data_IF_140505844283
#
_entry.id   IF_140505844283
#
_cell.length_a   1.000
_cell.length_b   1.000
_cell.length_c   1.000
_cell.angle_alpha   90.00
_cell.angle_beta   90.00
_cell.angle_gamma   90.00
#
_symmetry.space_group_name_H-M   'P 1'
#
loop_
_entity.id
_entity.type
_entity.pdbx_description
1 polymer ?
#
# COMPACT_ATOMS: atom_id res chain seq x y z
N UNK A 1 -10.94 0.64 6.96
CA UNK A 1 -9.49 0.34 6.93
C UNK A 1 -9.27 -1.30 7.09
N UNK A 2 -7.53 -1.08 6.23
CA UNK A 2 -7.33 -2.51 6.54
C UNK A 2 -5.94 -2.75 6.56
N UNK A 3 -5.55 -3.96 6.86
CA UNK A 3 -4.22 -4.16 7.22
C UNK A 3 -3.65 -5.00 6.37
N UNK A 4 -2.47 -5.09 5.42
CA UNK A 4 -1.86 -6.45 4.85
C UNK A 4 -2.88 -7.21 4.35
N UNK A 5 -3.11 -8.54 3.42
CA UNK A 5 -4.60 -8.96 2.66
C UNK A 5 -5.57 -7.89 2.77
N UNK A 6 -6.25 -7.30 4.02
CA UNK A 6 -7.03 -6.55 4.16
C UNK A 6 -6.95 -5.27 3.49
N UNK A 7 -5.81 -4.70 2.98
CA UNK A 7 -5.84 -3.64 2.09
C UNK A 7 -5.95 -3.87 0.46
N UNK A 8 -5.75 -5.34 0.58
CA UNK A 8 -6.36 -5.71 -0.88
C UNK A 8 -7.53 -5.88 -1.06
N UNK A 9 -8.39 -6.72 0.29
CA UNK A 9 -9.66 -6.84 -0.17
C UNK A 9 -10.08 -5.17 -0.79
N UNK A 10 -10.25 -4.06 0.24
CA UNK A 10 -10.41 -2.47 0.06
C UNK A 10 -10.14 -2.06 -1.16
N UNK A 11 -8.88 -2.34 -1.34
CA UNK A 11 -8.19 -1.51 -3.27
C UNK A 11 -8.92 -2.10 -3.88
N UNK A 12 -8.92 -3.71 -4.30
CA UNK A 12 -9.61 -4.26 -5.46
C UNK A 12 -10.79 -3.59 -5.33
N UNK A 13 -11.99 -3.76 -4.11
CA UNK A 13 -13.33 -2.69 -4.19
C UNK A 13 -13.03 -1.58 -4.63
N UNK A 14 -12.30 -0.38 -4.30
CA UNK A 14 -12.33 0.60 -4.59
C UNK A 14 -11.77 0.79 -6.32
N UNK A 15 -11.12 -0.19 -6.95
CA UNK A 15 -10.47 -0.15 -8.39
C UNK A 15 -11.63 -0.69 -9.11
N UNK A 16 -12.33 -1.56 -8.89
CA UNK A 16 -13.27 -2.23 -9.66
C UNK A 16 -14.27 -1.43 -9.91
N UNK A 17 -15.02 -0.95 -8.14
CA UNK A 17 -15.78 0.24 -8.29
C UNK A 17 -15.76 1.25 -9.21
N UNK A 18 -14.48 1.65 -8.91
CA UNK A 18 -13.70 2.84 -10.31
C UNK A 18 -14.21 2.59 -11.66
N UNK A 19 -14.00 1.24 -11.90
CA UNK A 19 -14.17 0.67 -13.19
C UNK A 19 -15.17 0.15 -13.68
N UNK A 20 -16.39 -0.12 -12.94
CA UNK A 20 -17.34 -0.89 -13.14
C UNK A 20 -18.57 -0.07 -12.78
N UNK A 21 -18.49 1.59 -11.99
CA UNK A 21 -19.71 1.82 -11.75
C UNK A 21 -18.96 3.58 -11.13
N UNK A 22 -17.97 3.67 -12.48
CA UNK A 22 -17.26 5.50 -11.83
C UNK A 22 -18.43 6.72 -11.27
N UNK A 23 -19.47 6.92 -11.53
CA UNK A 23 -20.76 7.58 -11.39
C UNK A 23 -21.49 7.07 -10.57
N UNK A 24 -21.02 6.36 -9.77
CA UNK A 24 -22.11 5.71 -8.27
C UNK A 24 -20.81 5.80 -7.34
N UNK A 25 -21.60 6.97 -6.12
CA UNK A 25 -21.14 6.99 -4.78
C UNK A 25 -20.24 5.75 -4.61
N UNK A 26 -18.95 5.90 -3.97
CA UNK A 26 -18.44 4.52 -2.90
C UNK A 26 -19.52 4.82 -1.83
N UNK A 27 -19.62 3.44 -0.76
CA UNK A 27 -20.40 3.52 -0.11
C UNK A 27 -19.31 3.84 1.40
N UNK A 28 -18.03 4.23 1.20
CA UNK A 28 -17.05 5.04 1.77
C UNK A 28 -16.46 6.09 1.67
N UNK A 29 -16.44 6.96 2.95
CA UNK A 29 -16.06 8.61 2.87
C UNK A 29 -14.52 8.76 2.63
N UNK A 30 -13.79 7.50 2.91
CA UNK A 30 -12.48 7.20 2.79
C UNK A 30 -12.21 5.89 3.19
N UNK A 31 -10.68 5.43 2.74
CA UNK A 31 -9.65 4.69 3.33
C UNK A 31 -8.46 5.03 3.69
N UNK A 32 -7.95 3.90 4.69
CA UNK A 32 -7.19 4.24 5.65
C UNK A 32 -6.14 2.81 5.29
N UNK A 33 -4.95 2.26 4.88
CA UNK A 33 -4.00 1.18 4.63
C UNK A 33 -3.30 0.94 5.10
N UNK A 34 -2.70 0.03 5.67
CA UNK A 34 -1.11 -0.54 6.90
C UNK A 34 -0.65 -1.39 5.52
N UNK A 35 0.22 -1.54 5.66
CA UNK A 35 1.17 -2.18 4.79
C UNK A 35 0.97 -3.63 4.25
N UNK A 36 0.28 -2.87 2.83
CA UNK A 36 -0.44 -3.94 1.90
C UNK A 36 -1.10 -2.76 0.78
N UNK A 37 -1.04 -3.61 -0.07
CA UNK A 37 -1.07 -3.20 -1.48
C UNK A 37 -2.36 -4.27 -2.16
N UNK A 38 -2.40 -3.95 -3.50
CA UNK A 38 -3.48 -4.40 -4.33
C UNK A 38 -2.93 -5.40 -5.27
N UNK A 39 -3.38 -6.61 -5.51
CA UNK A 39 -2.89 -7.84 -5.98
C UNK A 39 -2.50 -7.84 -7.43
N UNK A 40 -1.70 -7.62 -8.27
CA UNK A 40 -1.04 -7.59 -9.00
C UNK A 40 -1.79 -8.27 -10.19
N UNK A 41 -2.92 -9.44 -10.33
CA UNK A 41 -4.21 -10.04 -10.97
C UNK A 41 -5.14 -9.31 -10.68
N UNK A 42 -5.60 -8.40 -9.98
CA UNK A 42 -6.88 -7.66 -9.96
C UNK A 42 -6.27 -6.21 -11.38
N UNK A 43 -5.48 -5.69 -10.65
CA UNK A 43 -4.22 -4.56 -11.45
C UNK A 43 -4.28 -5.33 -13.26
N UNK A 44 -4.01 -6.33 -13.04
CA UNK A 44 -4.16 -6.77 -14.66
C UNK A 44 -5.39 -6.91 -15.20
N UNK A 45 -6.35 -7.52 -14.48
CA UNK A 45 -8.14 -7.42 -15.45
C UNK A 45 -8.65 -6.37 -15.14
N UNK A 46 -8.13 -5.21 -14.16
CA UNK A 46 -8.54 -3.84 -14.41
C UNK A 46 -7.99 -3.39 -16.04
N UNK A 47 -7.71 -4.16 -16.84
CA UNK A 47 -6.62 -3.33 -17.56
C UNK A 47 -5.05 -2.60 -17.79
N UNK A 48 -4.31 -2.71 -16.81
CA UNK A 48 -3.28 -1.83 -16.52
C UNK A 48 -2.53 -3.14 -16.74
N UNK A 49 -1.20 -2.85 -17.31
CA UNK A 49 -0.05 -3.47 -18.29
C UNK A 49 0.70 -4.12 -16.86
N UNK A 50 1.00 -5.16 -16.67
CA UNK A 50 1.82 -5.79 -15.28
C UNK A 50 3.00 -6.31 -16.33
N UNK A 51 4.39 -5.24 -15.48
CA UNK A 51 5.21 -5.93 -16.32
C UNK A 51 5.88 -7.24 -15.79
N UNK A 52 7.01 -8.09 -16.19
CA UNK A 52 7.71 -9.17 -15.54
C UNK A 52 8.12 -9.01 -14.95
N UNK A 53 8.85 -7.92 -14.75
CA UNK A 53 9.63 -7.44 -13.48
C UNK A 53 8.46 -7.22 -12.43
N UNK A 54 7.05 -6.85 -11.93
CA UNK A 54 6.74 -6.62 -11.29
C UNK A 54 6.49 -8.01 -11.22
N UNK A 55 6.15 -8.72 -11.50
CA UNK A 55 5.61 -10.28 -10.98
C UNK A 55 6.71 -10.80 -10.56
N UNK A 56 8.09 -10.61 -11.00
CA UNK A 56 8.91 -11.61 -10.12
C UNK A 56 9.70 -10.52 -8.90
N UNK A 57 9.24 -9.04 -8.98
CA UNK A 57 8.95 -7.99 -7.43
C UNK A 57 8.51 -8.85 -6.65
N UNK A 58 6.67 -9.00 -6.94
CA UNK A 58 6.14 -9.11 -5.82
C UNK A 58 6.16 -10.54 -5.58
N UNK A 59 6.76 -11.64 -6.13
CA UNK A 59 7.15 -13.00 -6.11
C UNK A 59 7.68 -12.95 -4.76
N UNK A 60 9.12 -12.32 -5.11
CA UNK A 60 10.27 -12.49 -4.32
C UNK A 60 9.67 -11.75 -2.72
N UNK A 61 8.90 -10.51 -2.95
CA UNK A 61 8.25 -9.69 -1.57
C UNK A 61 7.30 -10.90 -1.19
N UNK A 62 6.39 -11.29 -1.43
CA UNK A 62 5.56 -12.59 -1.01
C UNK A 62 6.59 -13.53 0.10
N UNK A 63 7.92 -14.24 -0.73
CA UNK A 63 8.87 -15.01 -0.40
C UNK A 63 9.21 -14.10 1.13
N UNK A 64 9.92 -13.74 0.74
CA UNK A 64 10.28 -12.97 2.12
C UNK A 64 9.47 -12.53 2.78
N UNK A 65 8.00 -11.86 2.73
CA UNK A 65 7.66 -11.79 3.89
C UNK A 65 7.16 -13.07 4.53
N UNK A 66 6.80 -14.43 3.72
CA UNK A 66 6.81 -15.43 4.91
C UNK A 66 7.98 -15.95 5.41
N UNK A 67 9.05 -15.62 4.67
CA UNK A 67 10.25 -15.87 5.43
C UNK A 67 10.28 -15.49 7.03
N UNK A 68 10.12 -14.15 6.37
CA UNK A 68 10.33 -13.03 7.64
C UNK A 68 8.96 -13.65 9.08
N UNK A 69 8.11 -13.70 8.64
CA UNK A 69 7.08 -14.58 9.54
C UNK A 69 6.81 -15.47 10.14
N UNK A 70 7.89 -16.80 9.75
CA UNK A 70 8.38 -17.86 9.70
C UNK A 70 9.39 -17.50 11.12
N UNK A 71 10.25 -15.99 10.54
CA UNK A 71 11.58 -16.12 11.82
C UNK A 71 11.20 -15.02 13.03
N UNK A 72 10.12 -14.77 12.93
CA UNK A 72 9.37 -14.46 14.24
C UNK A 72 9.36 -15.38 15.15
N UNK A 73 9.15 -16.50 15.24
CA UNK A 73 9.28 -17.92 16.18
C UNK A 73 9.91 -18.23 16.89
N UNK A 74 11.11 -17.58 16.33
CA UNK A 74 12.89 -17.74 16.86
C UNK A 74 13.38 -16.55 17.43
N UNK A 75 12.82 -15.14 16.94
CA UNK A 75 12.81 -13.96 17.52
C UNK A 75 12.75 -13.39 18.73
N UNK A 76 14.29 -12.62 19.56
CA UNK A 76 13.98 -12.20 21.01
C UNK A 76 13.19 -10.76 20.86
N UNK A 77 12.79 -10.75 22.00
CA UNK A 77 12.66 -8.60 22.11
C UNK A 77 13.44 -7.92 21.93
N UNK A 78 13.30 -6.77 21.09
CA UNK A 78 14.28 -6.35 20.65
C UNK A 78 15.25 -6.32 19.14
N UNK A 79 14.94 -8.17 18.60
CA UNK A 79 15.17 -7.82 17.48
C UNK A 79 14.77 -7.07 16.44
N UNK A 80 15.74 -6.88 15.43
CA UNK A 80 15.47 -5.84 13.91
C UNK A 80 15.44 -7.08 12.49
N UNK A 81 14.27 -8.38 12.98
CA UNK A 81 14.70 -9.04 12.12
C UNK A 81 13.92 -8.90 10.45
N UNK A 82 13.12 -7.12 10.75
CA UNK A 82 12.65 -6.79 9.44
C UNK A 82 13.76 -6.03 8.70
N UNK A 83 15.03 -5.88 9.03
CA UNK A 83 15.75 -4.99 8.76
C UNK A 83 16.88 -6.01 7.84
N UNK A 84 16.88 -7.25 7.52
CA UNK A 84 17.59 -8.11 6.86
C UNK A 84 17.05 -8.72 5.26
N UNK A 85 17.39 -8.24 4.40
CA UNK A 85 17.54 -9.21 3.60
C UNK A 85 15.83 -9.14 2.27
N UNK A 86 16.06 -7.16 2.06
CA UNK A 86 15.42 -6.59 1.41
C UNK A 86 15.49 -6.83 0.10
N UNK A 87 14.39 -7.25 -0.47
CA UNK A 87 14.68 -7.49 -2.01
C UNK A 87 14.19 -6.19 -3.21
N UNK A 88 13.87 -5.25 -2.41
CA UNK A 88 13.87 -3.66 -2.71
C UNK A 88 15.00 -2.44 -2.38
N UNK A 89 15.03 -1.68 -2.72
CA UNK A 89 15.56 -0.83 -2.32
C UNK A 89 14.33 0.55 -1.68
N UNK A 90 14.20 0.65 -0.37
CA UNK A 90 13.30 1.79 -0.65
C UNK A 90 13.96 3.37 -0.22
N UNK A 91 15.38 3.17 -0.94
CA UNK A 91 15.40 5.14 -0.63
C UNK A 91 15.62 5.31 -2.30
N UNK A 92 15.64 4.27 -3.33
CA UNK A 92 14.98 4.23 -4.77
C UNK A 92 14.23 5.40 -5.34
N UNK A 93 14.43 6.64 -5.91
CA UNK A 93 13.35 7.30 -6.43
C UNK A 93 12.32 6.76 -6.86
N UNK A 94 11.18 6.54 -6.53
CA UNK A 94 9.89 6.13 -7.50
C UNK A 94 9.65 6.84 -8.46
N UNK A 95 9.60 6.49 -9.56
CA UNK A 95 9.08 7.32 -11.06
C UNK A 95 7.45 7.20 -11.60
N UNK A 96 7.28 7.98 -11.95
CA UNK A 96 5.62 7.74 -12.31
C UNK A 96 5.60 6.34 -13.57
N UNK A 97 6.39 6.10 -14.41
CA UNK A 97 6.56 5.31 -15.27
C UNK A 97 7.22 4.08 -15.00
N UNK A 98 7.71 3.76 -13.86
CA UNK A 98 7.85 2.81 -13.18
C UNK A 98 7.98 2.73 -11.64
N UNK A 99 6.59 2.68 -10.99
CA UNK A 99 6.04 2.14 -9.56
C UNK A 99 6.09 0.94 -9.35
N UNK A 100 7.74 0.24 -9.07
CA UNK A 100 7.79 -0.78 -9.01
C UNK A 100 7.45 -2.07 -9.82
N UNK A 101 7.60 -1.57 -11.51
CA UNK A 101 7.06 -2.68 -12.25
C UNK A 101 6.34 -2.09 -12.81
N UNK A 102 4.92 -1.29 -12.21
CA UNK A 102 4.13 -0.38 -12.89
C UNK A 102 4.45 1.22 -13.53
N UNK A 103 3.82 1.02 -14.65
CA UNK A 103 3.89 2.15 -15.54
C UNK A 103 2.40 3.10 -15.22
N UNK A 104 2.26 4.32 -14.52
CA UNK A 104 1.41 4.34 -13.52
C UNK A 104 0.63 6.10 -14.99
N UNK A 105 2.48 6.32 -16.18
CA UNK A 105 1.54 6.77 -17.16
C UNK A 105 0.76 6.25 -18.09
N UNK A 106 0.37 5.20 -18.54
CA UNK A 106 -0.42 4.40 -18.76
C UNK A 106 -1.83 4.14 -18.14
N UNK A 107 -2.15 3.88 -16.91
CA UNK A 107 -3.08 3.84 -16.05
C UNK A 107 -4.14 4.61 -16.26
N UNK A 108 -5.41 4.59 -16.96
CA UNK A 108 -6.53 5.18 -17.25
C UNK A 108 -6.80 6.12 -15.99
N UNK A 109 -6.96 7.29 -15.92
CA UNK A 109 -7.39 8.20 -15.04
C UNK A 109 -8.78 7.93 -14.23
N UNK A 110 -9.63 6.84 -15.01
CA UNK A 110 -11.03 6.56 -14.82
C UNK A 110 -10.72 5.30 -13.13
N UNK A 111 -9.74 4.89 -13.43
CA UNK A 111 -9.28 3.87 -12.22
C UNK A 111 -8.93 4.41 -10.78
N UNK A 112 -8.53 5.86 -10.96
CA UNK A 112 -8.36 6.43 -10.02
C UNK A 112 -9.24 6.58 -8.88
N UNK A 113 -8.87 6.45 -7.66
CA UNK A 113 -9.80 6.60 -6.17
C UNK A 113 -9.65 7.82 -5.85
N UNK A 114 -10.94 8.78 -5.79
CA UNK A 114 -11.18 10.38 -5.76
C UNK A 114 -11.79 10.57 -4.42
N UNK A 115 -11.76 9.48 -3.48
CA UNK A 115 -12.00 9.60 -1.97
C UNK A 115 -10.63 9.87 -0.85
N UNK A 116 -10.65 10.79 0.10
CA UNK A 116 -9.85 10.64 1.09
C UNK A 116 -8.83 9.18 1.44
N UNK A 117 -7.48 9.39 1.24
CA UNK A 117 -6.98 7.72 1.25
C UNK A 117 -5.63 8.36 2.42
N UNK A 118 -5.04 7.41 3.14
CA UNK A 118 -4.07 7.67 4.03
C UNK A 118 -3.31 6.07 3.40
N UNK A 119 -1.85 5.79 3.64
CA UNK A 119 -0.97 5.00 3.60
C UNK A 119 -0.51 4.89 4.11
N UNK A 120 -0.01 3.89 5.26
CA UNK A 120 0.90 4.04 6.11
C UNK A 120 1.93 2.48 6.07
N UNK A 121 2.90 2.47 5.78
CA UNK A 121 4.01 1.23 5.73
C UNK A 121 5.04 1.38 6.67
N UNK A 122 5.67 0.61 6.22
CA UNK A 122 7.19 0.49 6.33
C UNK A 122 8.58 0.22 5.89
N UNK A 123 9.67 1.08 5.58
CA UNK A 123 10.45 0.78 4.54
C UNK A 123 11.25 -0.74 4.79
N UNK A 124 10.93 -1.21 5.85
CA UNK A 124 11.30 -2.57 5.85
C UNK A 124 10.46 -3.97 6.27
N UNK A 125 8.76 -3.34 5.09
CA UNK A 125 8.38 -4.27 5.19
C UNK A 125 8.54 -4.72 4.21
N UNK A 126 8.46 -6.29 3.50
CA UNK A 126 8.64 -6.78 2.38
C UNK A 126 7.02 -6.54 1.39
N UNK A 127 6.27 -5.71 1.80
CA UNK A 127 4.88 -5.11 0.98
C UNK A 127 5.28 -4.12 0.88
N UNK A 128 6.33 -2.97 1.02
CA UNK A 128 6.46 -1.59 0.66
C UNK A 128 6.16 -1.76 -0.92
N UNK A 129 6.80 -2.47 -1.62
CA UNK A 129 6.55 -2.06 -2.87
C UNK A 129 5.31 -2.00 -3.42
N UNK A 130 4.55 -3.21 -2.94
CA UNK A 130 3.18 -3.20 -2.75
C UNK A 130 2.02 -1.84 -2.67
N UNK A 131 2.16 -1.49 -1.46
CA UNK A 131 2.11 -0.33 -0.54
C UNK A 131 2.22 0.83 -1.37
N UNK A 132 3.59 1.26 -1.99
CA UNK A 132 3.45 2.25 -2.66
C UNK A 132 2.64 2.13 -3.92
N UNK A 133 2.66 1.29 -4.64
CA UNK A 133 1.81 0.87 -6.06
C UNK A 133 0.56 1.39 -6.04
N UNK A 134 -0.32 0.48 -4.51
CA UNK A 134 -1.65 1.08 -4.39
C UNK A 134 -2.00 2.45 -3.87
N UNK A 135 -0.75 3.32 -3.52
CA UNK A 135 -1.22 4.89 -3.52
C UNK A 135 -1.10 5.41 -4.73
N UNK A 136 -0.19 5.05 -5.51
CA UNK A 136 -0.38 5.22 -6.84
C UNK A 136 -2.15 5.33 -7.34
N UNK A 137 -2.86 4.41 -7.01
CA UNK A 137 -4.24 4.47 -7.79
C UNK A 137 -4.98 5.68 -7.04
N UNK A 138 -4.23 6.53 -5.67
CA UNK A 138 -5.03 6.79 -5.27
C UNK A 138 -4.48 9.11 -5.63
N UNK A 139 -5.90 9.77 -5.83
CA UNK A 139 -5.83 10.83 -6.07
C UNK A 139 -4.48 11.43 -5.23
N UNK A 140 -3.50 12.12 -5.55
CA UNK A 140 -2.45 13.18 -4.88
C UNK A 140 -2.73 13.93 -3.92
N UNK A 141 -3.46 14.66 -4.82
CA UNK A 141 -4.43 15.99 -3.64
C UNK A 141 -5.05 15.29 -2.42
N UNK A 142 -5.72 14.05 -2.28
CA UNK A 142 -6.51 13.48 -1.42
C UNK A 142 -5.87 12.31 -0.86
N UNK A 143 -4.23 12.04 -0.41
CA UNK A 143 -3.56 11.32 -0.62
C UNK A 143 -2.76 12.01 0.34
N UNK A 144 -2.50 11.08 1.58
CA UNK A 144 -1.43 11.24 2.56
C UNK A 144 -0.71 9.81 2.77
N UNK A 145 0.74 9.96 2.88
CA UNK A 145 1.56 8.63 3.14
C UNK A 145 2.49 8.77 4.28
N UNK A 146 2.58 7.89 4.96
CA UNK A 146 3.70 7.49 6.27
C UNK A 146 4.53 6.69 6.35
N UNK A 147 5.19 6.83 6.47
CA UNK A 147 6.78 5.98 6.80
C UNK A 147 7.00 5.58 8.09
N UNK A 148 6.46 4.08 8.52
CA UNK A 148 6.84 4.13 10.21
C UNK A 148 8.26 3.42 10.96
N UNK A 149 8.92 3.32 9.41
CA UNK A 149 10.80 2.72 9.46
C UNK A 149 10.54 1.73 9.96
N UNK A 150 9.47 0.52 10.33
CA UNK A 150 9.57 -0.97 10.67
C UNK A 150 9.08 -1.73 9.39
N UNK A 151 9.45 -3.27 9.96
CA UNK A 151 8.84 -4.35 9.06
C UNK A 151 6.89 -4.13 8.54
N UNK A 152 6.52 -5.45 8.43
CA UNK A 152 4.90 -6.17 8.26
C UNK A 152 4.32 -5.36 9.47
N UNK A 153 4.10 -5.07 10.45
CA UNK A 153 3.92 -4.33 11.58
C UNK A 153 3.18 -2.97 11.40
N UNK A 154 1.87 -3.10 13.04
CA UNK A 154 1.21 -2.09 12.96
C UNK A 154 2.10 -1.25 13.96
N UNK A 155 2.74 0.45 14.12
CA UNK A 155 3.68 0.38 14.72
C UNK A 155 3.09 1.14 16.10
N UNK A 156 3.50 0.67 17.07
CA UNK A 156 3.16 0.63 18.85
C UNK A 156 4.50 1.85 19.45
N UNK A 157 5.14 2.45 18.93
CA UNK A 157 5.93 3.43 19.68
C UNK A 157 4.68 4.91 19.65
N UNK A 158 5.17 5.59 20.32
CA UNK A 158 4.40 6.45 20.95
C UNK A 158 4.15 7.80 19.78
N UNK A 159 5.67 8.01 19.58
CA UNK A 159 5.42 8.44 18.18
C UNK A 159 4.95 8.29 17.15
N UNK A 160 4.93 7.20 16.79
CA UNK A 160 4.11 6.81 15.41
C UNK A 160 2.36 6.77 15.51
N UNK A 161 2.50 6.16 16.84
CA UNK A 161 0.91 6.11 17.27
C UNK A 161 0.36 7.98 17.33
N UNK A 162 1.16 8.69 17.37
CA UNK A 162 0.32 10.18 17.54
C UNK A 162 0.33 10.25 15.97
N UNK A 163 1.75 10.22 15.24
CA UNK A 163 1.54 10.73 14.55
C UNK A 163 0.42 10.04 13.18
N UNK A 164 -0.10 8.85 13.21
CA UNK A 164 -1.29 8.15 13.04
C UNK A 164 -2.50 8.60 12.93
N UNK A 165 -2.97 8.56 14.19
CA UNK A 165 -3.93 9.51 15.08
C UNK A 165 -3.85 10.79 14.30
N UNK A 166 -3.48 11.37 14.00
CA UNK A 166 -3.06 12.74 13.11
C UNK A 166 -3.82 12.49 12.03
N UNK A 167 -2.91 11.50 10.98
CA UNK A 167 -3.58 11.67 10.00
C UNK A 167 -4.90 10.42 9.83
N UNK A 168 -5.56 10.02 11.24
CA UNK A 168 -6.90 9.55 11.30
C UNK A 168 -7.72 10.38 11.11
N UNK A 169 -7.65 11.72 11.69
CA UNK A 169 -8.23 12.62 11.60
C UNK A 169 -8.07 13.29 11.17
N UNK A 170 -7.23 14.01 10.18
CA UNK A 170 -7.33 14.49 8.98
C UNK A 170 -8.04 13.92 8.24
N UNK A 171 -8.21 12.45 8.02
CA UNK A 171 -8.80 12.25 7.17
C UNK A 171 -10.27 11.67 7.12
N UNK A 172 -10.81 11.86 8.55
CA UNK A 172 -11.99 12.05 9.20
C UNK A 172 -12.47 13.63 8.82
N UNK A 173 -11.90 14.50 9.09
CA UNK A 173 -12.08 16.04 8.40
C UNK A 173 -12.55 16.14 7.41
N UNK A 174 -11.51 15.20 6.34
CA UNK A 174 -11.84 15.29 4.83
C UNK A 174 -13.64 14.65 4.27
N UNK A 175 -14.40 13.75 5.08
CA UNK A 175 -15.07 13.40 4.83
C UNK A 175 -16.31 13.95 5.50
N UNK A 176 -15.93 15.04 6.32
CA UNK A 176 -17.85 16.06 6.64
C UNK A 176 -17.18 17.45 5.11
N UNK A 177 -16.42 17.43 4.39
CA UNK A 177 -16.75 18.17 3.61
C UNK A 177 -17.08 17.92 2.31
#
# INVERSE_FOLDING_TARGET
MGFSQGTGLIGSFLLYHMKERPEAPLPFKCAVFFCGGVGLNVVEDLGVKVSAAARELDDRCRDALFEKAESVRTARVGDDYWAQGLVFDPEEAVRREDVYGLDFTRVPTRLMVRIPTVHVWGNKDPRYPASVQLSWFCEPSLRRTFDHGSGHDIPRTKECSERVAELLEWVGMMCEE
#
